data_IF_278351789205
#
_entry.id   IF_278351789205
#
_cell.length_a   1.000
_cell.length_b   1.000
_cell.length_c   1.000
_cell.angle_alpha   90.00
_cell.angle_beta   90.00
_cell.angle_gamma   90.00
#
_symmetry.space_group_name_H-M   'P 1'
#
loop_
_entity.id
_entity.type
_entity.pdbx_description
1 polymer ?
#
# COMPACT_ATOMS: atom_id res chain seq x y z
N UNK A 1 24.10 2.63 -15.16
CA UNK A 1 24.58 1.70 -13.78
C UNK A 1 24.89 2.30 -12.85
N UNK A 2 24.41 1.78 -11.66
CA UNK A 2 24.53 2.64 -10.53
C UNK A 2 25.66 2.27 -9.56
N UNK A 3 25.73 2.74 -8.49
CA UNK A 3 26.78 2.52 -7.25
C UNK A 3 26.34 2.47 -5.93
N UNK A 4 26.13 1.82 -4.73
CA UNK A 4 25.85 1.66 -3.83
C UNK A 4 26.72 2.18 -2.91
N UNK A 5 26.64 3.20 -2.08
CA UNK A 5 27.64 3.79 -1.27
C UNK A 5 27.21 3.17 0.56
N UNK A 6 28.48 2.69 0.66
CA UNK A 6 27.86 2.62 2.06
C UNK A 6 28.58 3.73 3.23
N UNK A 7 27.88 3.46 4.74
CA UNK A 7 28.45 5.08 5.27
C UNK A 7 29.05 4.56 6.57
N UNK A 8 30.15 4.89 6.97
CA UNK A 8 30.77 3.79 8.00
C UNK A 8 30.71 4.79 9.32
N UNK A 9 29.85 6.24 9.19
CA UNK A 9 28.86 6.73 10.46
C UNK A 9 27.58 6.90 10.60
N UNK A 10 27.12 5.98 10.38
CA UNK A 10 25.74 5.74 10.47
C UNK A 10 25.52 5.30 12.14
N UNK A 11 24.73 5.88 12.92
CA UNK A 11 24.24 5.89 13.87
C UNK A 11 23.09 4.54 13.90
N UNK A 12 22.69 3.67 15.15
CA UNK A 12 22.23 2.74 14.72
C UNK A 12 20.54 3.24 15.03
N UNK A 13 19.54 2.49 14.06
CA UNK A 13 18.53 2.89 13.80
C UNK A 13 17.70 2.20 15.01
N UNK A 14 16.51 3.12 16.20
CA UNK A 14 16.08 2.48 16.65
C UNK A 14 14.38 3.04 16.78
N UNK A 15 13.46 1.88 17.06
CA UNK A 15 12.69 1.69 16.66
C UNK A 15 11.67 1.34 18.17
N UNK A 16 10.56 2.45 18.47
CA UNK A 16 9.73 1.69 18.95
C UNK A 16 8.22 1.96 19.10
N UNK A 17 7.74 0.54 18.89
CA UNK A 17 6.27 0.09 18.19
C UNK A 17 5.47 -0.11 19.46
N UNK A 18 4.23 0.56 19.07
CA UNK A 18 2.89 -0.28 20.29
C UNK A 18 1.70 -0.44 18.90
N UNK A 19 1.02 -1.50 19.18
CA UNK A 19 -0.28 -1.43 18.35
C UNK A 19 -1.27 -2.41 19.39
N UNK A 20 -2.56 -1.84 18.90
CA UNK A 20 -3.75 -2.51 19.43
C UNK A 20 -4.64 -2.76 18.56
N UNK A 21 -5.01 -4.00 18.60
CA UNK A 21 -6.05 -4.92 17.78
C UNK A 21 -7.09 -5.55 18.73
N UNK A 22 -8.28 -5.60 17.82
CA UNK A 22 -9.26 -6.14 18.24
C UNK A 22 -10.02 -6.90 17.16
N UNK A 23 -10.73 -7.83 17.57
CA UNK A 23 -11.51 -8.85 16.40
C UNK A 23 -13.13 -8.99 16.98
N UNK A 24 -13.80 -9.14 16.42
CA UNK A 24 -15.69 -8.97 16.59
C UNK A 24 -15.80 -10.48 15.61
N UNK A 25 -16.54 -11.16 15.71
CA UNK A 25 -16.59 -12.51 14.71
C UNK A 25 -17.74 -12.77 15.31
N UNK A 26 -18.96 -13.05 14.41
CA UNK A 26 -20.16 -14.19 14.38
C UNK A 26 -20.34 -15.09 13.45
N UNK A 27 -21.52 -15.42 13.08
CA UNK A 27 -21.68 -16.47 12.05
C UNK A 27 -21.58 -16.09 10.47
N UNK A 28 -21.75 -14.51 10.72
CA UNK A 28 -21.60 -13.68 8.90
C UNK A 28 -21.17 -13.30 9.10
N UNK A 29 -20.04 -12.31 10.33
CA UNK A 29 -19.10 -11.09 9.70
C UNK A 29 -18.65 -11.85 10.92
N UNK A 30 -16.84 -10.82 10.32
CA UNK A 30 -16.07 -10.91 10.93
C UNK A 30 -15.04 -9.67 10.69
N UNK A 31 -14.85 -9.00 11.44
CA UNK A 31 -14.49 -7.50 11.38
C UNK A 31 -12.74 -7.91 12.34
N UNK A 32 -11.59 -7.35 11.75
CA UNK A 32 -10.51 -7.25 12.51
C UNK A 32 -9.99 -5.44 12.69
N UNK A 33 -10.01 -4.60 13.41
CA UNK A 33 -9.29 -3.66 13.58
C UNK A 33 -8.06 -3.73 14.01
N UNK A 34 -7.06 -3.07 13.88
CA UNK A 34 -5.66 -2.69 14.23
C UNK A 34 -5.84 -0.98 14.17
N UNK A 35 -4.86 -0.58 15.12
CA UNK A 35 -4.29 0.98 15.56
C UNK A 35 -2.97 0.60 15.86
N UNK A 36 -1.96 1.47 15.48
CA UNK A 36 -0.56 1.22 15.55
C UNK A 36 0.42 2.83 15.83
N UNK A 37 1.40 2.79 16.45
CA UNK A 37 2.28 4.06 16.03
C UNK A 37 4.04 3.38 16.56
N UNK A 38 4.22 4.05 15.04
CA UNK A 38 5.89 3.25 15.29
C UNK A 38 6.39 4.70 15.08
N UNK A 39 8.01 4.67 16.40
CA UNK A 39 8.84 6.17 16.20
C UNK A 39 10.03 6.12 15.94
N UNK A 40 10.65 5.95 15.05
CA UNK A 40 11.75 5.67 14.50
C UNK A 40 12.81 6.66 14.90
N UNK A 41 14.35 6.54 15.61
CA UNK A 41 15.20 7.67 15.82
C UNK A 41 16.50 6.71 15.11
N UNK A 42 16.91 8.00 14.46
CA UNK A 42 17.84 7.52 13.51
C UNK A 42 17.78 6.89 12.48
N UNK A 43 16.85 7.11 12.02
CA UNK A 43 15.70 5.78 10.48
C UNK A 43 16.81 6.24 9.63
N UNK A 44 17.72 5.16 8.86
CA UNK A 44 18.44 4.71 8.34
C UNK A 44 18.08 4.86 6.83
N UNK A 45 17.86 5.49 5.62
CA UNK A 45 17.44 5.61 4.32
C UNK A 45 18.58 5.83 3.37
N UNK A 46 18.18 5.09 2.45
CA UNK A 46 19.07 5.29 0.99
C UNK A 46 18.72 6.61 0.35
N UNK A 47 19.49 7.56 0.12
CA UNK A 47 19.30 8.73 -0.69
C UNK A 47 19.62 8.60 -1.64
N UNK A 48 19.44 8.52 -2.92
CA UNK A 48 19.88 8.91 -4.67
C UNK A 48 20.52 10.15 -4.70
N UNK A 49 21.95 10.07 -5.36
CA UNK A 49 22.16 11.44 -6.08
C UNK A 49 21.52 11.76 -7.29
N UNK A 50 21.65 13.17 -7.32
CA UNK A 50 20.55 14.06 -8.43
C UNK A 50 20.65 13.47 -9.40
N UNK A 51 21.80 12.92 -9.99
CA UNK A 51 22.11 11.97 -11.54
C UNK A 51 21.47 10.74 -11.45
N UNK A 52 20.70 10.26 -10.07
CA UNK A 52 20.29 9.06 -10.08
C UNK A 52 21.44 7.51 -10.24
N UNK A 53 22.81 8.11 -10.51
CA UNK A 53 23.59 7.54 -10.41
C UNK A 53 24.10 6.64 -8.84
N UNK A 54 23.95 7.42 -7.90
CA UNK A 54 25.17 6.62 -7.01
C UNK A 54 23.57 6.85 -5.66
N UNK A 55 23.55 5.64 -4.80
CA UNK A 55 22.78 5.73 -3.83
C UNK A 55 23.66 5.84 -2.32
N UNK A 56 23.11 6.71 -1.61
CA UNK A 56 24.10 6.95 0.26
C UNK A 56 23.21 6.52 0.77
N UNK A 57 23.65 5.84 2.20
CA UNK A 57 23.11 5.60 3.23
C UNK A 57 23.04 6.70 4.10
N UNK A 58 21.68 7.47 4.90
CA UNK A 58 22.31 8.74 5.59
C UNK A 58 20.98 8.15 6.62
N UNK A 59 21.46 8.32 7.95
CA UNK A 59 20.50 8.98 9.04
C UNK A 59 19.63 9.70 8.90
N UNK A 60 18.46 9.92 8.73
CA UNK A 60 17.14 11.14 8.99
C UNK A 60 16.55 10.91 10.13
N UNK A 61 17.13 11.39 10.78
CA UNK A 61 16.75 12.33 12.13
C UNK A 61 15.67 11.49 12.94
N UNK A 62 14.22 12.00 13.43
CA UNK A 62 13.18 11.47 14.06
C UNK A 62 11.82 11.26 13.07
N UNK A 63 11.47 10.22 13.46
CA UNK A 63 10.08 9.93 11.94
C UNK A 63 8.97 9.16 12.97
N UNK A 64 8.17 9.62 12.17
CA UNK A 64 6.41 8.89 13.32
C UNK A 64 5.62 7.75 12.05
N UNK A 65 5.68 7.05 11.97
CA UNK A 65 4.22 6.36 11.74
C UNK A 65 3.66 6.32 12.40
N UNK A 66 1.88 5.83 11.85
CA UNK A 66 1.03 6.05 12.98
C UNK A 66 0.02 5.58 11.78
N UNK A 67 -1.06 5.05 12.35
CA UNK A 67 -2.14 3.96 11.10
C UNK A 67 -3.54 3.10 11.82
N UNK A 68 -4.17 2.85 10.78
CA UNK A 68 -5.44 2.00 11.57
C UNK A 68 -6.09 1.19 10.00
N UNK A 69 -5.42 -0.30 10.37
CA UNK A 69 -5.63 -1.13 9.36
C UNK A 69 -6.95 -1.99 9.99
N UNK A 70 -7.89 -1.97 8.99
CA UNK A 70 -9.14 -2.69 9.07
C UNK A 70 -9.75 -4.03 8.18
N UNK A 71 -9.99 -4.85 8.68
CA UNK A 71 -10.47 -5.96 7.32
C UNK A 71 -11.91 -6.27 8.04
N UNK A 72 -12.13 -6.76 6.78
CA UNK A 72 -14.15 -7.10 6.92
C UNK A 72 -14.41 -7.93 6.06
N UNK A 73 -14.74 -9.31 6.65
CA UNK A 73 -15.19 -10.48 5.83
C UNK A 73 -16.87 -10.18 6.34
N UNK A 74 -17.65 -10.57 5.02
CA UNK A 74 -19.18 -10.58 5.46
C UNK A 74 -19.29 -11.80 4.60
N UNK A 75 -20.33 -12.89 5.45
CA UNK A 75 -20.85 -14.10 4.83
C UNK A 75 -23.07 -13.11 4.22
N UNK A 76 -22.97 -12.80 3.12
CA UNK A 76 -24.22 -11.87 2.52
C UNK A 76 -25.20 -13.19 2.95
N UNK A 77 -24.76 -14.43 2.46
CA UNK A 77 -25.65 -15.37 2.20
C UNK A 77 -24.33 -16.78 1.97
N UNK A 78 -25.51 -18.09 1.69
CA UNK A 78 -24.27 -19.28 1.57
C UNK A 78 -23.88 -19.17 -0.39
N UNK A 79 -23.87 -18.43 -0.85
CA UNK A 79 -23.39 -18.25 -2.24
C UNK A 79 -22.17 -16.87 -2.51
N UNK A 80 -22.18 -15.66 -1.24
CA UNK A 80 -22.09 -14.34 -1.72
C UNK A 80 -21.59 -13.80 -0.53
N UNK A 81 -20.02 -13.90 -0.53
CA UNK A 81 -18.85 -13.64 0.37
C UNK A 81 -18.14 -12.16 -0.02
N UNK A 82 -18.17 -11.17 0.94
CA UNK A 82 -17.65 -9.93 0.75
C UNK A 82 -16.63 -9.93 1.48
N UNK A 83 -15.41 -9.55 1.17
CA UNK A 83 -14.02 -8.79 2.17
C UNK A 83 -13.51 -7.79 1.45
N UNK A 84 -13.41 -7.16 3.03
CA UNK A 84 -13.07 -5.63 2.49
C UNK A 84 -11.64 -5.17 2.94
N UNK A 85 -10.97 -4.60 2.92
CA UNK A 85 -10.03 -3.74 4.02
C UNK A 85 -9.58 -2.79 3.52
N UNK A 86 -8.91 -1.88 4.63
CA UNK A 86 -8.75 -0.63 4.76
C UNK A 86 -7.62 -0.23 5.01
N UNK A 87 -6.98 0.51 4.90
CA UNK A 87 -5.78 1.21 5.45
C UNK A 87 -5.35 2.46 5.15
N UNK A 88 -5.27 3.39 6.67
CA UNK A 88 -4.58 4.72 7.16
C UNK A 88 -3.61 4.36 7.50
N UNK A 89 -2.40 5.07 6.72
CA UNK A 89 -1.45 5.56 6.98
C UNK A 89 -0.63 7.26 7.04
N UNK A 90 -0.37 7.49 8.30
CA UNK A 90 -0.11 8.97 8.89
C UNK A 90 1.49 8.79 8.70
N UNK A 91 2.31 9.70 7.92
CA UNK A 91 4.05 9.96 8.08
C UNK A 91 4.49 11.09 8.41
N UNK A 92 4.84 11.29 9.64
CA UNK A 92 5.10 12.40 9.82
C UNK A 92 6.39 13.47 8.85
N UNK A 93 6.96 14.34 8.82
CA UNK A 93 7.62 14.96 8.05
C UNK A 93 8.67 14.72 8.94
N UNK A 94 9.99 14.89 8.60
CA UNK A 94 11.44 14.50 9.18
C UNK A 94 11.67 16.20 9.82
N UNK A 95 12.58 16.70 10.16
CA UNK A 95 13.27 18.04 10.51
C UNK A 95 13.50 18.86 9.39
N UNK A 96 13.76 18.46 8.09
CA UNK A 96 13.92 18.80 6.99
C UNK A 96 12.39 19.54 6.50
N UNK A 97 11.16 18.71 6.55
CA UNK A 97 10.13 18.89 6.34
C UNK A 97 9.80 18.03 5.36
N UNK A 98 10.64 17.17 4.55
CA UNK A 98 10.53 16.00 4.06
C UNK A 98 9.44 14.91 4.30
N UNK A 99 8.77 14.71 3.64
CA UNK A 99 8.10 13.13 3.89
C UNK A 99 8.31 12.10 4.04
N UNK A 100 8.84 10.80 4.88
CA UNK A 100 9.45 9.85 4.35
C UNK A 100 9.06 8.66 3.74
N UNK A 101 7.20 8.87 3.12
CA UNK A 101 7.03 8.01 2.60
C UNK A 101 6.31 8.58 1.46
N UNK A 102 6.48 7.70 0.55
CA UNK A 102 5.72 8.15 -0.72
C UNK A 102 4.23 7.26 -0.87
N UNK A 103 3.84 6.74 0.04
CA UNK A 103 2.96 6.15 0.06
C UNK A 103 1.46 6.78 -0.06
N UNK A 104 0.40 6.09 -0.32
CA UNK A 104 -0.51 7.30 -0.17
C UNK A 104 -1.00 6.45 1.11
N UNK A 105 -2.05 7.64 1.77
CA UNK A 105 -2.36 8.09 3.20
C UNK A 105 -3.43 7.15 3.57
N UNK A 106 -4.48 6.94 1.97
CA UNK A 106 -5.46 5.70 2.24
C UNK A 106 -5.48 4.88 1.36
N UNK A 107 -5.46 3.64 1.79
CA UNK A 107 -5.61 2.58 1.04
C UNK A 107 -6.68 1.85 1.24
N UNK A 108 -6.67 0.73 0.22
CA UNK A 108 -7.51 -0.36 0.87
C UNK A 108 -8.43 -1.60 -0.83
N UNK A 109 -8.85 -2.28 -0.50
CA UNK A 109 -9.48 -3.58 -1.48
C UNK A 109 -10.52 -4.10 -0.93
N UNK A 110 -11.59 -3.94 -1.79
CA UNK A 110 -12.90 -4.82 -1.61
C UNK A 110 -12.88 -6.11 -2.69
N UNK A 111 -13.34 -7.16 -2.36
CA UNK A 111 -13.65 -8.69 -3.37
C UNK A 111 -15.02 -8.91 -3.13
N UNK A 112 -15.68 -9.45 -4.57
CA UNK A 112 -16.93 -9.81 -3.92
C UNK A 112 -16.60 -11.42 -4.86
N UNK A 113 -17.24 -12.32 -4.12
CA UNK A 113 -17.36 -13.47 -4.38
C UNK A 113 -17.89 -13.88 -4.19
N UNK A 114 -18.45 -14.83 -5.92
CA UNK A 114 -20.16 -15.41 -5.72
C UNK A 114 -19.70 -16.60 -6.00
N UNK A 115 -20.37 -17.77 -5.15
CA UNK A 115 -20.25 -19.42 -5.56
C UNK A 115 -21.43 -20.25 -5.67
N UNK A 116 -21.78 -20.87 -6.89
CA UNK A 116 -22.40 -21.66 -7.12
C UNK A 116 -22.76 -22.61 -5.83
N UNK A 117 -21.81 -23.21 -5.47
CA UNK A 117 -22.01 -24.47 -4.39
C UNK A 117 -22.42 -25.67 -5.15
N UNK A 118 -22.46 -25.92 -6.83
CA UNK A 118 -23.09 -26.97 -7.24
C UNK A 118 -21.52 -28.02 -6.96
N UNK A 119 -22.30 -29.51 -5.95
CA UNK A 119 -21.05 -30.47 -6.59
C UNK A 119 -20.69 -30.69 -8.03
N UNK A 120 -19.39 -30.93 -7.75
CA UNK A 120 -19.21 -31.22 -9.05
C UNK A 120 -18.83 -30.09 -10.42
N UNK A 121 -19.37 -29.08 -9.97
CA UNK A 121 -19.70 -28.12 -11.33
C UNK A 121 -19.48 -26.48 -10.82
N UNK A 122 -18.96 -26.48 -9.38
CA UNK A 122 -18.99 -24.87 -8.58
C UNK A 122 -18.49 -24.04 -10.08
N UNK A 123 -19.32 -22.98 -9.82
CA UNK A 123 -18.47 -21.72 -10.56
C UNK A 123 -18.19 -20.55 -9.72
N UNK A 124 -17.38 -20.20 -9.52
CA UNK A 124 -16.50 -19.29 -8.61
C UNK A 124 -16.65 -17.30 -9.58
N UNK A 125 -17.34 -16.45 -8.59
CA UNK A 125 -17.05 -15.16 -9.80
C UNK A 125 -16.31 -14.13 -8.90
N UNK A 126 -14.90 -13.66 -8.96
CA UNK A 126 -14.84 -12.92 -8.34
C UNK A 126 -14.43 -11.54 -9.11
N UNK A 127 -14.84 -10.45 -8.42
CA UNK A 127 -14.51 -9.30 -8.82
C UNK A 127 -14.04 -8.59 -7.52
N UNK A 128 -12.57 -7.67 -8.08
CA UNK A 128 -11.83 -7.22 -7.01
C UNK A 128 -11.49 -6.27 -7.60
N UNK A 129 -11.51 -5.28 -5.96
CA UNK A 129 -11.07 -3.39 -6.53
C UNK A 129 -9.89 -3.29 -5.69
N UNK A 130 -8.92 -3.06 -5.95
CA UNK A 130 -7.72 -2.36 -5.33
C UNK A 130 -7.89 -0.77 -5.12
N UNK A 131 -7.91 0.09 -4.15
CA UNK A 131 -8.16 1.38 -4.00
C UNK A 131 -7.33 1.89 -3.54
N UNK A 132 -6.86 3.24 -4.48
CA UNK A 132 -5.25 4.04 -3.96
C UNK A 132 -5.56 5.11 -3.60
N UNK A 133 -5.38 5.99 -2.69
CA UNK A 133 -6.21 7.43 -2.22
C UNK A 133 -5.12 8.54 -2.85
N UNK A 134 -5.17 9.50 -2.43
CA UNK A 134 -4.67 10.46 -3.08
C UNK A 134 -2.96 10.84 -2.57
N UNK A 135 -2.04 10.50 -3.58
CA UNK A 135 -0.69 10.24 -2.88
C UNK A 135 -0.20 11.81 -3.72
N UNK A 136 1.00 11.78 -2.20
CA UNK A 136 2.17 12.86 -2.80
C UNK A 136 3.42 12.93 -2.24
N UNK A 137 4.37 13.20 -2.92
CA UNK A 137 5.52 12.64 -3.02
C UNK A 137 6.39 14.15 -3.36
N UNK A 138 7.22 13.95 -2.27
CA UNK A 138 8.30 15.65 -2.81
C UNK A 138 9.45 14.61 -3.68
N UNK A 139 9.82 15.75 -5.18
CA UNK A 139 10.53 15.28 -6.16
C UNK A 139 11.41 16.54 -6.00
N UNK A 140 12.59 15.93 -6.30
CA UNK A 140 13.87 16.90 -6.15
C UNK A 140 13.93 17.20 -7.93
N UNK A 141 13.78 18.37 -7.66
CA UNK A 141 14.15 18.75 -9.66
C UNK A 141 15.12 20.13 -9.50
N UNK A 142 15.83 20.14 -11.19
CA UNK A 142 16.79 21.39 -10.89
C UNK A 142 16.40 22.40 -11.60
N UNK A 143 15.68 23.35 -11.17
CA UNK A 143 15.23 24.63 -12.06
C UNK A 143 16.42 25.41 -11.89
N UNK A 144 16.42 25.96 -13.11
CA UNK A 144 17.00 27.36 -13.39
C UNK A 144 16.38 28.26 -13.58
N UNK A 145 17.36 28.93 -12.38
CA UNK A 145 17.45 30.28 -11.89
C UNK A 145 17.87 31.58 -12.12
N UNK A 146 18.02 32.50 -12.89
CA UNK A 146 18.56 32.84 -13.23
C UNK A 146 20.31 32.88 -13.70
N UNK A 147 20.20 31.92 -14.87
CA UNK A 147 21.23 31.07 -15.72
C UNK A 147 21.83 29.83 -14.64
N UNK A 148 21.36 29.69 -13.20
CA UNK A 148 22.52 29.25 -12.15
C UNK A 148 21.11 28.20 -11.89
N UNK A 149 21.43 26.53 -11.81
CA UNK A 149 20.72 25.71 -11.35
C UNK A 149 20.49 25.25 -9.82
N UNK A 150 19.85 25.85 -9.41
CA UNK A 150 19.20 25.54 -8.02
C UNK A 150 18.29 24.04 -7.75
N UNK A 151 18.52 23.17 -7.01
CA UNK A 151 18.05 22.41 -6.60
C UNK A 151 16.43 22.74 -5.89
N UNK A 152 15.33 22.69 -5.92
CA UNK A 152 14.17 22.55 -5.22
C UNK A 152 13.02 21.27 -5.11
N UNK A 153 12.74 21.03 -4.27
CA UNK A 153 11.73 20.02 -3.87
C UNK A 153 10.83 20.77 -4.54
N UNK A 154 9.98 20.19 -5.42
CA UNK A 154 8.31 20.00 -5.60
C UNK A 154 7.81 19.08 -5.33
N UNK A 155 5.99 19.37 -4.46
CA UNK A 155 5.23 18.47 -4.33
C UNK A 155 4.62 17.82 -5.72
N UNK A 156 5.01 16.47 -5.91
CA UNK A 156 3.89 15.68 -6.97
C UNK A 156 2.74 15.24 -6.64
N UNK A 157 1.99 14.68 -7.42
CA UNK A 157 0.74 14.15 -7.03
C UNK A 157 0.24 13.52 -7.96
N UNK A 158 -0.28 12.08 -7.39
CA UNK A 158 -1.17 11.05 -7.87
C UNK A 158 -2.63 11.55 -7.62
N UNK A 159 -3.19 11.38 -8.31
CA UNK A 159 -4.82 11.08 -8.23
C UNK A 159 -5.29 10.11 -7.30
N UNK A 160 -6.73 9.97 -6.74
CA UNK A 160 -6.25 8.56 -6.62
C UNK A 160 -7.43 8.27 -7.41
N UNK A 161 -6.81 6.36 -7.30
CA UNK A 161 -7.59 5.34 -8.39
C UNK A 161 -8.05 4.21 -7.69
N UNK A 162 -8.67 3.66 -8.77
CA UNK A 162 -9.36 2.36 -8.39
C UNK A 162 -9.00 1.00 -9.58
N UNK A 163 -8.36 0.22 -9.46
CA UNK A 163 -8.46 -0.88 -10.41
C UNK A 163 -9.18 -2.04 -10.22
N UNK A 164 -10.10 -2.68 -11.01
CA UNK A 164 -11.15 -3.50 -11.08
C UNK A 164 -10.72 -4.50 -11.91
N UNK A 165 -10.54 -5.97 -11.14
CA UNK A 165 -10.24 -7.52 -11.76
C UNK A 165 -11.69 -8.02 -12.05
N UNK A 166 -11.76 -8.56 -12.64
CA UNK A 166 -13.09 -10.01 -12.74
C UNK A 166 -11.98 -11.25 -13.22
N UNK A 167 -12.31 -12.01 -12.06
CA UNK A 167 -12.12 -13.63 -12.94
C UNK A 167 -13.14 -14.84 -12.61
N UNK A 168 -13.38 -15.50 -13.60
CA UNK A 168 -14.38 -16.65 -13.24
C UNK A 168 -13.46 -17.85 -13.29
N UNK A 169 -14.18 -18.39 -12.61
CA UNK A 169 -13.43 -20.41 -12.42
C UNK A 169 -14.42 -21.47 -12.24
N UNK A 170 -14.74 -22.06 -13.28
CA UNK A 170 -15.05 -23.42 -13.30
C UNK A 170 -14.45 -24.42 -12.68
N UNK A 171 -15.21 -25.26 -11.88
CA UNK A 171 -14.82 -26.65 -11.46
C UNK A 171 -15.30 -27.72 -11.94
N UNK A 172 -14.52 -27.86 -12.73
CA UNK A 172 -15.39 -29.40 -13.57
C UNK A 172 -14.89 -30.98 -12.59
N UNK A 173 -16.11 -31.39 -12.19
CA UNK A 173 -15.45 -32.59 -11.17
C UNK A 173 -14.47 -31.79 -9.86
N UNK A 174 -13.81 -33.09 -9.03
CA UNK A 174 -12.65 -32.95 -8.04
C UNK A 174 -11.14 -32.34 -8.83
N UNK A 175 -10.98 -32.51 -10.13
CA UNK A 175 -9.99 -32.84 -10.38
C UNK A 175 -9.80 -31.89 -11.54
N UNK A 176 -10.55 -30.63 -12.37
CA UNK A 176 -10.32 -30.05 -13.03
C UNK A 176 -10.50 -28.62 -13.01
N UNK A 177 -9.78 -27.60 -12.52
CA UNK A 177 -10.61 -26.01 -12.49
C UNK A 177 -9.75 -25.10 -13.69
N UNK A 178 -10.64 -24.29 -14.43
CA UNK A 178 -10.45 -23.41 -15.80
C UNK A 178 -10.60 -22.21 -14.87
N UNK A 179 -9.87 -21.05 -15.39
CA UNK A 179 -10.14 -19.90 -14.70
C UNK A 179 -9.42 -19.03 -15.75
N UNK A 180 -10.59 -18.05 -16.14
CA UNK A 180 -10.07 -16.97 -17.22
C UNK A 180 -10.23 -15.32 -15.83
N UNK A 181 -9.99 -14.75 -16.70
CA UNK A 181 -9.57 -13.83 -15.77
C UNK A 181 -9.62 -11.98 -16.95
N UNK A 182 -10.10 -11.25 -16.22
CA UNK A 182 -9.48 -9.92 -16.77
C UNK A 182 -9.39 -8.74 -15.94
N UNK A 183 -8.40 -8.20 -16.18
CA UNK A 183 -7.23 -7.10 -14.79
C UNK A 183 -7.29 -6.00 -16.01
N UNK A 184 -7.65 -4.70 -14.75
CA UNK A 184 -8.52 -3.40 -15.44
C UNK A 184 -9.43 -3.18 -15.62
N UNK A 185 -10.38 -3.81 -15.65
CA UNK A 185 -11.37 -4.00 -15.91
C UNK A 185 -12.52 -2.36 -17.14
N UNK A 186 -11.80 -1.45 -16.54
CA UNK A 186 -12.16 -0.16 -16.40
C UNK A 186 -11.08 0.61 -17.47
N UNK A 187 -10.22 -0.13 -18.06
CA UNK A 187 -9.43 0.66 -18.34
C UNK A 187 -8.47 1.64 -18.14
N UNK A 188 -8.08 1.45 -16.36
CA UNK A 188 -7.90 2.60 -16.08
C UNK A 188 -6.58 3.18 -16.60
N UNK A 189 -6.06 4.34 -17.33
CA UNK A 189 -4.91 4.55 -17.45
C UNK A 189 -4.02 6.43 -17.01
#
# INVERSE_FOLDING_TARGET
>A
MFWIYGNSKLKPETNNYISLSGEYVNSWININANVYSNWFRNKIEGMWSNDQTELHYINIGKSRLAGVETMCKIQINRHINVHGAYNYLYTSKDADGVRLSSSSPHSGNIRAEYNTRIPRYATVVNLSGNIMGKKKFDVLDELEIDGKKVEAYYQAKVNPYCLWDLTVSQYIMQNLRITAGITNLFDYT
#
